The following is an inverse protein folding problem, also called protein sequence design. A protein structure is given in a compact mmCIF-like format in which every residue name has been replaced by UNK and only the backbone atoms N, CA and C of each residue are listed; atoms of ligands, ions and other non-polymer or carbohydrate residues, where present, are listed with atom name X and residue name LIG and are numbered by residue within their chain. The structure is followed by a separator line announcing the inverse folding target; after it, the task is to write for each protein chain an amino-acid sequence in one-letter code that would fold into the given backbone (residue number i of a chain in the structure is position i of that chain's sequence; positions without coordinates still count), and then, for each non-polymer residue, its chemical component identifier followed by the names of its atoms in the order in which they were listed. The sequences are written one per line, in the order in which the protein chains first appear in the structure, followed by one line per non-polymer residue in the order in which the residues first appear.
data_IF_301117266593
#
_entry.id   IF_301117266593
#
_cell.length_a   1.000
_cell.length_b   1.000
_cell.length_c   1.000
_cell.angle_alpha   90.00
_cell.angle_beta   90.00
_cell.angle_gamma   90.00
#
_symmetry.space_group_name_H-M   'P 1'
#
loop_
_entity.id
_entity.type
_entity.pdbx_description
1 polymer ?
#
# COMPACT_ATOMS: atom_id res chain seq x y z
N UNK A 1 12.96 30.79 69.19
CA UNK A 1 11.88 30.41 68.17
C UNK A 1 11.30 29.40 68.30
N UNK A 2 10.13 29.29 68.33
CA UNK A 2 8.94 27.85 68.94
C UNK A 2 8.89 26.54 67.93
N UNK A 3 9.05 25.84 68.67
CA UNK A 3 9.53 24.71 67.81
C UNK A 3 8.44 24.17 66.91
N UNK A 4 7.02 24.57 67.20
CA UNK A 4 6.32 23.76 65.93
C UNK A 4 6.58 24.67 64.61
N UNK A 5 6.82 25.72 64.37
CA UNK A 5 7.67 26.64 63.39
C UNK A 5 9.22 25.81 62.53
N UNK A 6 10.20 25.23 63.21
CA UNK A 6 10.98 24.36 63.36
C UNK A 6 10.38 23.09 62.10
N UNK A 7 9.41 22.09 63.07
CA UNK A 7 8.49 21.41 62.54
C UNK A 7 8.10 21.55 61.40
N UNK A 8 6.99 22.54 61.34
CA UNK A 8 7.18 22.98 60.04
C UNK A 8 7.54 23.10 58.79
N UNK A 9 8.63 24.24 59.15
CA UNK A 9 9.69 24.27 58.12
C UNK A 9 10.43 22.90 57.08
N UNK A 10 11.13 21.68 58.32
CA UNK A 10 10.71 20.40 58.09
C UNK A 10 10.54 19.62 56.98
N UNK A 11 9.12 19.63 57.21
CA UNK A 11 8.11 19.37 56.21
C UNK A 11 8.12 19.78 55.62
N UNK A 12 7.66 21.29 55.26
CA UNK A 12 7.98 21.53 54.04
C UNK A 12 9.01 21.31 52.91
N UNK A 13 10.23 21.17 53.75
CA UNK A 13 11.30 21.15 53.36
C UNK A 13 11.16 19.73 52.39
N UNK A 14 11.09 18.45 53.03
CA UNK A 14 10.96 17.39 53.32
C UNK A 14 9.90 17.31 51.61
N UNK A 15 9.00 17.68 51.67
CA UNK A 15 7.82 17.76 50.88
C UNK A 15 8.45 18.29 49.14
N UNK A 16 9.08 19.32 49.55
CA UNK A 16 9.76 20.15 48.15
C UNK A 16 10.90 19.28 47.80
N UNK A 17 11.97 18.41 48.99
CA UNK A 17 12.64 17.51 48.31
C UNK A 17 12.02 16.21 47.19
N UNK A 18 11.14 15.82 48.02
CA UNK A 18 10.27 14.75 47.44
C UNK A 18 9.56 15.10 45.81
N UNK A 19 9.20 16.35 45.97
CA UNK A 19 8.58 17.07 44.51
C UNK A 19 9.56 17.41 43.26
N UNK A 20 10.78 17.55 44.00
CA UNK A 20 11.67 18.04 43.11
C UNK A 20 12.78 16.87 42.72
N UNK A 21 12.77 15.88 43.70
CA UNK A 21 13.37 14.67 43.07
C UNK A 21 12.04 13.48 42.10
N UNK A 22 10.91 14.07 42.25
CA UNK A 22 9.76 12.87 41.60
C UNK A 22 10.19 13.73 40.24
N UNK A 23 9.90 15.09 40.04
CA UNK A 23 9.80 15.48 38.86
C UNK A 23 11.42 15.90 38.55
N UNK A 24 12.60 15.65 38.49
CA UNK A 24 13.46 15.31 37.98
C UNK A 24 13.68 13.69 37.36
N UNK A 25 13.16 12.61 38.12
CA UNK A 25 13.05 11.05 37.82
C UNK A 25 11.99 11.44 36.48
N UNK A 26 11.02 11.91 36.73
CA UNK A 26 10.24 11.78 35.29
C UNK A 26 10.93 12.99 34.18
N UNK A 27 11.77 14.31 34.17
CA UNK A 27 12.41 14.94 33.27
C UNK A 27 13.22 14.04 32.64
N UNK A 28 14.02 13.39 33.53
CA UNK A 28 15.84 12.81 32.85
C UNK A 28 15.17 11.43 32.52
N UNK A 29 14.54 10.49 33.25
CA UNK A 29 14.48 9.08 32.66
C UNK A 29 12.81 9.20 32.26
N UNK A 30 11.83 9.27 32.87
CA UNK A 30 10.45 8.98 32.15
C UNK A 30 10.41 9.38 30.76
N UNK A 31 10.46 10.54 30.60
CA UNK A 31 10.08 11.02 29.48
C UNK A 31 10.47 11.37 28.10
N UNK A 32 12.02 11.20 28.58
CA UNK A 32 12.83 10.48 27.22
C UNK A 32 12.67 9.10 26.80
N UNK A 33 12.80 8.11 28.14
CA UNK A 33 12.47 6.67 27.30
C UNK A 33 11.16 6.66 26.92
N UNK A 34 9.75 7.11 27.13
CA UNK A 34 8.65 6.89 26.42
C UNK A 34 8.88 7.85 25.23
N UNK A 35 9.28 8.91 24.74
CA UNK A 35 9.63 9.72 23.77
C UNK A 35 10.40 8.50 22.58
N UNK A 36 11.38 7.49 23.45
CA UNK A 36 11.99 6.82 22.36
C UNK A 36 11.29 5.69 22.07
N UNK A 37 10.73 5.46 23.35
CA UNK A 37 9.39 4.02 23.01
C UNK A 37 8.47 4.69 21.72
N UNK A 38 7.95 5.79 21.69
CA UNK A 38 6.64 6.11 20.90
C UNK A 38 7.77 6.01 19.64
N UNK A 39 8.85 6.54 19.31
CA UNK A 39 10.00 6.34 17.94
C UNK A 39 10.02 5.44 17.42
N UNK A 40 10.05 4.12 18.20
CA UNK A 40 10.29 2.79 17.83
C UNK A 40 9.26 1.91 17.27
N UNK A 41 8.08 2.69 18.45
CA UNK A 41 6.77 2.25 17.99
C UNK A 41 6.21 2.91 16.40
N UNK A 42 6.33 3.88 16.26
CA UNK A 42 6.22 4.90 15.23
C UNK A 42 7.14 4.17 13.93
N UNK A 43 8.24 4.05 13.74
CA UNK A 43 9.28 3.50 13.29
C UNK A 43 8.65 2.06 12.48
N UNK A 44 8.18 1.17 13.21
CA UNK A 44 7.51 -0.30 13.34
C UNK A 44 6.13 -0.21 12.76
N UNK A 45 5.53 0.66 12.77
CA UNK A 45 4.35 1.11 12.22
C UNK A 45 4.54 1.32 10.89
N UNK A 46 5.43 2.20 10.86
CA UNK A 46 5.92 2.55 9.20
C UNK A 46 6.03 1.22 8.58
N UNK A 47 6.65 0.41 8.91
CA UNK A 47 7.62 -0.70 8.75
C UNK A 47 6.79 -1.60 8.51
N UNK A 48 5.19 -1.93 9.02
CA UNK A 48 4.93 -2.86 8.49
C UNK A 48 3.78 -2.22 7.80
N UNK A 49 3.28 -1.05 7.41
CA UNK A 49 2.68 -0.49 6.52
C UNK A 49 3.59 -0.55 5.20
N UNK A 50 4.82 -0.61 5.03
CA UNK A 50 5.56 -0.84 3.81
C UNK A 50 5.22 -2.20 3.61
N UNK A 51 5.56 -3.02 4.43
CA UNK A 51 5.66 -4.36 4.18
C UNK A 51 4.60 -5.31 3.48
N UNK A 52 2.93 -4.37 4.30
CA UNK A 52 1.54 -5.00 3.63
C UNK A 52 1.94 -4.45 2.43
N UNK A 53 1.85 -3.14 1.96
CA UNK A 53 2.22 -2.57 0.66
C UNK A 53 3.00 -3.46 -0.69
N UNK A 54 4.60 -4.04 0.00
CA UNK A 54 5.33 -4.54 -0.92
C UNK A 54 4.51 -6.38 -0.88
N UNK A 55 3.84 -6.77 0.23
CA UNK A 55 3.29 -8.23 -0.02
C UNK A 55 1.93 -7.62 -0.89
N UNK A 56 1.58 -6.65 -1.28
CA UNK A 56 0.06 -6.62 -1.97
C UNK A 56 1.00 -6.74 -3.68
N UNK A 57 2.11 -5.62 -4.13
CA UNK A 57 2.38 -6.13 -5.15
C UNK A 57 3.11 -7.26 -5.25
N UNK A 58 3.26 -7.66 -4.42
CA UNK A 58 4.06 -9.23 -4.80
C UNK A 58 3.27 -10.24 -5.31
N UNK A 59 1.52 -10.06 -4.77
CA UNK A 59 0.53 -10.27 -4.59
C UNK A 59 -0.19 -10.19 -6.55
N UNK A 60 -0.38 -8.84 -6.80
CA UNK A 60 -0.55 -8.54 -7.94
C UNK A 60 0.28 -8.85 -8.89
N UNK A 61 1.57 -8.70 -9.09
CA UNK A 61 3.15 -9.03 -9.89
C UNK A 61 2.90 -11.02 -9.98
N UNK A 62 2.06 -11.92 -9.39
CA UNK A 62 1.87 -12.91 -9.53
C UNK A 62 1.10 -13.28 -10.64
N UNK A 63 0.11 -12.53 -9.60
CA UNK A 63 -1.28 -12.72 -10.38
C UNK A 63 -0.84 -12.51 -12.00
N UNK A 64 -1.04 -10.74 -11.80
CA UNK A 64 -0.33 -10.57 -13.97
C UNK A 64 0.33 -11.85 -14.41
N UNK A 65 1.96 -12.69 -13.89
CA UNK A 65 3.03 -13.85 -14.15
C UNK A 65 1.51 -14.83 -14.45
N UNK A 66 0.10 -15.25 -13.75
CA UNK A 66 -0.27 -16.10 -14.04
C UNK A 66 -1.13 -15.99 -15.47
N UNK A 67 -1.90 -14.67 -15.41
CA UNK A 67 -2.21 -14.35 -16.50
C UNK A 67 -1.48 -14.14 -17.89
N UNK A 68 -0.52 -13.82 -17.84
CA UNK A 68 0.77 -13.56 -18.93
C UNK A 68 1.21 -14.41 -19.96
N UNK A 69 1.53 -16.07 -18.25
CA UNK A 69 1.85 -17.33 -18.69
C UNK A 69 0.45 -18.58 -19.25
N UNK A 70 -1.04 -18.05 -19.39
CA UNK A 70 -1.52 -19.35 -19.31
C UNK A 70 -2.06 -18.95 -20.71
N UNK A 71 -2.18 -20.18 -21.39
CA UNK A 71 -1.81 -20.56 -22.79
C UNK A 71 -3.37 -20.37 -23.29
N UNK A 72 -4.77 -19.65 -22.85
CA UNK A 72 -5.49 -19.57 -23.55
C UNK A 72 -5.83 -17.72 -23.37
N UNK A 73 -5.16 -17.33 -22.35
CA UNK A 73 -5.03 -15.82 -22.69
C UNK A 73 -3.94 -15.36 -23.85
N UNK A 74 -3.26 -16.47 -23.96
CA UNK A 74 -2.24 -15.91 -24.84
C UNK A 74 -3.14 -16.10 -26.39
N UNK A 75 -3.32 -17.31 -26.72
CA UNK A 75 -4.91 -17.23 -27.70
C UNK A 75 -5.94 -16.32 -27.61
N UNK A 76 -6.21 -15.90 -26.76
CA UNK A 76 -7.25 -14.62 -26.78
C UNK A 76 -6.27 -13.14 -27.70
N UNK A 77 -5.17 -13.57 -26.46
CA UNK A 77 -4.46 -12.06 -27.46
C UNK A 77 -4.26 -11.96 -28.90
N UNK A 78 -4.57 -13.16 -29.42
CA UNK A 78 -3.83 -13.31 -31.18
C UNK A 78 -5.73 -13.25 -32.13
N UNK A 79 -6.74 -14.31 -30.85
CA UNK A 79 -8.13 -14.77 -31.99
C UNK A 79 -8.69 -13.47 -31.70
N UNK A 80 -9.05 -12.96 -30.37
CA UNK A 80 -9.90 -11.84 -29.85
C UNK A 80 -11.11 -12.90 -29.42
N UNK A 81 -11.10 -14.01 -29.34
CA UNK A 81 -12.27 -15.04 -28.98
C UNK A 81 -13.51 -14.01 -28.07
N UNK A 82 -14.69 -14.04 -28.61
CA UNK A 82 -15.52 -13.38 -27.49
C UNK A 82 -16.05 -14.09 -26.61
N UNK A 83 -15.67 -15.67 -26.37
CA UNK A 83 -16.11 -16.76 -25.45
C UNK A 83 -15.43 -16.55 -24.63
N UNK A 84 -13.77 -16.44 -24.59
CA UNK A 84 -13.04 -16.23 -23.45
C UNK A 84 -13.14 -14.58 -22.55
N UNK A 85 -13.98 -13.77 -23.31
CA UNK A 85 -14.42 -12.72 -22.58
C UNK A 85 -15.11 -12.86 -21.76
N UNK A 86 -16.54 -13.30 -21.90
CA UNK A 86 -17.83 -13.88 -21.52
C UNK A 86 -17.37 -15.33 -20.04
N UNK A 87 -16.34 -15.92 -20.40
CA UNK A 87 -16.16 -16.95 -19.62
C UNK A 87 -15.32 -16.51 -18.47
N UNK A 88 -14.41 -15.77 -18.81
CA UNK A 88 -13.08 -14.98 -17.91
C UNK A 88 -12.82 -13.95 -17.55
N UNK A 89 -13.50 -12.85 -18.30
CA UNK A 89 -13.28 -12.17 -17.65
C UNK A 89 -14.77 -11.19 -17.66
N UNK A 90 -15.25 -11.47 -16.68
CA UNK A 90 -16.72 -11.46 -16.44
C UNK A 90 -16.38 -10.51 -14.71
N UNK A 91 -17.35 -9.75 -14.21
CA UNK A 91 -17.14 -8.96 -12.97
C UNK A 91 -16.50 -9.89 -11.94
N UNK A 92 -17.15 -10.93 -11.74
CA UNK A 92 -16.99 -12.03 -10.71
C UNK A 92 -14.86 -12.31 -10.57
N UNK A 93 -14.71 -12.17 -11.54
CA UNK A 93 -12.99 -12.34 -11.86
C UNK A 93 -12.44 -11.13 -10.80
N UNK A 94 -12.74 -10.02 -10.85
CA UNK A 94 -12.10 -9.05 -10.15
C UNK A 94 -12.62 -9.34 -8.16
N UNK A 95 -13.54 -9.37 -7.72
CA UNK A 95 -13.97 -9.67 -7.04
C UNK A 95 -12.69 -11.22 -5.58
N UNK A 96 -13.37 -12.21 -7.13
CA UNK A 96 -12.49 -13.11 -6.42
C UNK A 96 -10.39 -13.19 -6.74
N UNK A 97 -9.96 -12.14 -7.43
CA UNK A 97 -9.13 -11.81 -7.77
C UNK A 97 -8.73 -10.64 -6.93
N UNK A 98 -9.27 -10.04 -6.09
CA UNK A 98 -9.08 -8.91 -5.30
C UNK A 98 -8.70 -7.58 -5.89
N UNK A 99 -8.89 -7.48 -7.26
CA UNK A 99 -8.14 -6.24 -7.81
C UNK A 99 -9.22 -5.34 -8.50
N UNK A 100 -8.93 -4.07 -8.85
CA UNK A 100 -9.58 -3.28 -9.37
C UNK A 100 -9.61 -2.92 -10.82
N UNK A 101 -8.33 -3.69 -11.22
CA UNK A 101 -7.96 -3.12 -12.65
C UNK A 101 -7.60 -4.41 -13.50
N UNK A 102 -8.38 -4.69 -14.72
CA UNK A 102 -7.08 -5.88 -15.19
C UNK A 102 -6.93 -5.02 -16.61
N UNK A 103 -5.59 -5.03 -17.52
CA UNK A 103 -5.50 -5.04 -18.79
C UNK A 103 -4.57 -6.18 -19.13
N UNK A 104 -5.11 -6.01 -20.74
CA UNK A 104 -3.99 -7.19 -21.13
C UNK A 104 -3.84 -6.52 -22.88
N UNK A 105 -2.75 -6.65 -22.95
CA UNK A 105 -1.94 -5.95 -23.86
C UNK A 105 -1.16 -6.99 -25.34
N UNK A 106 -0.89 -6.52 -26.00
CA UNK A 106 -0.60 -7.64 -27.23
C UNK A 106 1.28 -6.98 -27.16
N UNK A 107 1.82 -7.91 -27.97
CA UNK A 107 3.64 -7.62 -28.22
C UNK A 107 3.66 -5.93 -28.75
N UNK A 108 3.38 -5.40 -29.18
CA UNK A 108 3.58 -4.08 -29.56
C UNK A 108 2.80 -3.12 -28.37
N UNK A 109 2.75 -3.58 -26.93
CA UNK A 109 1.83 -2.72 -26.31
C UNK A 109 0.65 -2.22 -26.44
N UNK A 110 -0.20 -2.89 -27.27
CA UNK A 110 -1.79 -2.06 -27.76
C UNK A 110 -2.61 -2.96 -27.09
N UNK A 111 -3.19 -1.98 -26.26
CA UNK A 111 -4.55 -2.69 -25.54
C UNK A 111 -5.77 -3.66 -26.28
N UNK A 112 -5.19 -4.76 -25.90
CA UNK A 112 -6.75 -6.23 -26.26
C UNK A 112 -8.06 -5.66 -25.73
N UNK A 113 -7.91 -6.07 -24.30
CA UNK A 113 -8.70 -5.55 -23.35
C UNK A 113 -8.18 -4.57 -21.98
N UNK A 114 -9.64 -4.38 -21.26
CA UNK A 114 -8.96 -3.40 -20.67
C UNK A 114 -10.37 -2.82 -19.36
N UNK A 115 -10.76 -3.47 -17.91
CA UNK A 115 -11.38 -2.96 -17.66
C UNK A 115 -11.11 -2.39 -15.79
N UNK A 116 -11.58 -1.01 -15.45
CA UNK A 116 -11.22 -0.69 -14.20
C UNK A 116 -12.54 -0.62 -13.32
N UNK A 117 -12.87 -1.10 -12.31
CA UNK A 117 -14.22 -1.40 -11.36
C UNK A 117 -13.47 -0.99 -9.69
N UNK A 118 -15.04 -0.69 -9.62
CA UNK A 118 -15.13 -0.60 -8.14
C UNK A 118 -14.99 -1.12 -7.22
N UNK A 119 -14.18 -1.75 -5.94
CA UNK A 119 -13.90 -2.48 -4.93
C UNK A 119 -15.57 -2.84 -4.82
N UNK A 120 -16.17 -2.25 -4.03
CA UNK A 120 -17.31 -2.43 -3.60
C UNK A 120 -18.42 -3.09 -4.46
N UNK A 121 -18.83 -2.59 -5.35
CA UNK A 121 -19.98 -2.41 -6.34
C UNK A 121 -19.66 -2.78 -7.40
N UNK A 122 -18.37 -3.11 -7.61
CA UNK A 122 -17.94 -3.79 -9.21
C UNK A 122 -18.55 -3.08 -10.58
N UNK A 123 -18.38 -1.75 -10.03
CA UNK A 123 -19.02 -0.93 -11.06
C UNK A 123 -18.32 -0.17 -11.73
N UNK A 124 -18.37 -0.40 -13.28
CA UNK A 124 -17.23 0.46 -14.04
C UNK A 124 -16.65 1.61 -13.87
N UNK A 125 -14.89 1.81 -13.38
CA UNK A 125 -15.10 2.99 -13.53
C UNK A 125 -14.30 3.90 -14.59
N UNK A 126 -13.86 4.83 -15.12
CA UNK A 126 -13.05 5.54 -15.70
C UNK A 126 -12.47 6.10 -15.57
N UNK A 127 -11.13 6.06 -16.10
CA UNK A 127 -10.16 6.80 -16.00
C UNK A 127 -9.40 6.75 -17.23
N UNK A 128 -9.26 7.98 -17.55
CA UNK A 128 -8.77 8.66 -19.04
C UNK A 128 -7.37 8.96 -18.89
N UNK A 129 -6.90 8.90 -17.28
CA UNK A 129 -5.27 9.46 -17.63
C UNK A 129 -4.71 8.12 -17.47
N UNK A 130 -5.17 7.26 -17.39
CA UNK A 130 -4.66 6.03 -16.90
C UNK A 130 -4.76 5.20 -18.58
N UNK A 131 -5.57 5.23 -19.44
CA UNK A 131 -5.84 4.86 -20.70
C UNK A 131 -4.92 5.67 -21.64
N UNK A 132 -4.46 7.11 -21.64
CA UNK A 132 -3.25 7.43 -22.23
C UNK A 132 -2.03 6.78 -21.58
N UNK A 133 -1.88 6.65 -20.56
CA UNK A 133 -0.75 5.84 -20.13
C UNK A 133 -0.41 4.43 -20.72
N UNK A 134 -1.70 3.50 -20.66
CA UNK A 134 -1.15 2.12 -21.57
C UNK A 134 -1.39 2.89 -23.19
N UNK A 135 -1.24 3.83 -23.62
CA UNK A 135 -1.20 4.19 -25.25
C UNK A 135 -0.32 5.27 -25.65
N UNK A 136 0.78 5.35 -24.84
CA UNK A 136 1.82 5.72 -25.07
C UNK A 136 2.51 4.37 -25.36
N UNK A 137 3.53 4.62 -26.20
CA UNK A 137 4.57 3.75 -27.18
C UNK A 137 5.93 4.34 -25.97
N UNK A 138 5.84 2.60 -25.97
CA UNK A 138 7.29 2.14 -25.15
C UNK A 138 7.05 2.43 -24.04
N UNK A 139 5.78 2.36 -22.64
CA UNK A 139 5.61 2.75 -21.53
C UNK A 139 5.98 1.77 -21.08
N UNK A 140 6.58 1.80 -19.98
CA UNK A 140 7.35 0.72 -18.72
C UNK A 140 5.87 -0.53 -18.48
N UNK A 141 4.95 -0.01 -18.65
CA UNK A 141 3.82 -0.85 -17.71
C UNK A 141 3.27 -1.95 -19.40
N UNK A 142 3.41 -1.38 -20.65
CA UNK A 142 2.97 -2.28 -21.56
C UNK A 142 4.29 -3.13 -22.74
N UNK A 143 4.83 -2.66 -22.10
CA UNK A 143 6.39 -3.04 -22.90
C UNK A 143 7.93 -3.07 -21.81
N UNK A 144 7.95 -4.50 -21.88
CA UNK A 144 8.74 -5.27 -21.13
C UNK A 144 10.15 -5.62 -22.23
N UNK A 145 11.29 -5.05 -21.46
CA UNK A 145 12.79 -5.61 -22.19
C UNK A 145 13.05 -7.29 -22.01
N UNK A 146 12.72 -7.65 -20.90
CA UNK A 146 12.76 -9.61 -20.70
C UNK A 146 11.50 -9.60 -20.30
N UNK A 147 11.08 -11.14 -20.49
CA UNK A 147 9.97 -11.77 -20.12
C UNK A 147 9.77 -12.22 -18.70
N UNK A 148 10.56 -11.90 -17.91
CA UNK A 148 10.76 -12.17 -16.20
C UNK A 148 10.78 -10.74 -15.50
N UNK A 149 10.58 -9.72 -16.57
CA UNK A 149 10.59 -8.23 -16.32
C UNK A 149 9.40 -7.93 -15.06
N UNK A 150 9.40 -6.91 -14.24
CA UNK A 150 7.98 -6.45 -13.82
C UNK A 150 8.51 -5.30 -13.31
N UNK A 151 7.05 -4.40 -13.31
CA UNK A 151 7.17 -3.05 -13.29
C UNK A 151 5.93 -3.07 -12.41
N UNK A 152 6.19 -2.61 -11.02
CA UNK A 152 5.65 -2.89 -9.55
C UNK A 152 5.65 -1.26 -9.32
N UNK A 153 4.10 -0.75 -8.58
CA UNK A 153 4.06 0.69 -8.30
C UNK A 153 3.21 1.20 -7.63
N UNK A 154 3.12 2.78 -7.56
CA UNK A 154 1.28 2.70 -7.04
C UNK A 154 1.14 4.29 -8.15
N UNK A 155 -0.02 4.15 -8.56
CA UNK A 155 -0.71 5.08 -9.75
C UNK A 155 -1.94 6.02 -9.14
N UNK A 156 -1.48 7.18 -8.85
CA UNK A 156 -2.70 8.17 -8.54
C UNK A 156 -3.64 8.14 -9.61
N UNK A 157 -4.78 7.78 -8.94
CA UNK A 157 -6.14 8.63 -10.14
C UNK A 157 -7.01 9.40 -9.26
N UNK A 158 -8.37 9.63 -10.00
CA UNK A 158 -8.80 10.17 -9.50
C UNK A 158 -10.21 10.14 -8.23
N UNK A 159 -9.38 8.82 -7.64
CA UNK A 159 -10.39 7.34 -7.18
C UNK A 159 -9.63 6.80 -5.80
N UNK A 160 -8.19 7.61 -6.03
CA UNK A 160 -7.34 7.28 -5.18
C UNK A 160 -6.07 6.75 -5.58
N UNK A 161 -5.22 6.16 -4.93
CA UNK A 161 -4.18 5.44 -5.12
C UNK A 161 -4.27 4.17 -5.56
N UNK A 162 -3.32 3.69 -6.45
CA UNK A 162 -3.82 2.25 -7.13
C UNK A 162 -2.45 1.70 -7.24
N UNK A 163 -2.57 0.26 -6.35
CA UNK A 163 -1.19 -0.38 -6.82
C UNK A 163 -1.53 -1.09 -7.79
N UNK A 164 -0.29 -1.78 -8.45
CA UNK A 164 0.14 -1.86 -9.53
C UNK A 164 1.06 -2.91 -10.47
N UNK A 165 0.70 -4.14 -10.93
CA UNK A 165 2.35 -4.55 -11.37
C UNK A 165 1.80 -4.80 -12.93
N UNK A 166 2.92 -4.88 -13.77
CA UNK A 166 2.81 -5.16 -15.21
C UNK A 166 3.96 -6.35 -15.28
N UNK A 167 3.63 -7.32 -16.06
CA UNK A 167 4.68 -8.64 -16.22
C UNK A 167 4.58 -8.65 -18.37
#
# INVERSE_FOLDING_TARGET
MSIRIQVALALLLMCLLFAATTHAITQIVLLPSIAKLEGDFASRDVQRCHDAIQAELAHLSNLARDWASWDDAYAYVADRNPQFEQSNLTPDLFANSNINLLAITDSDGQIVWRELRDHKHLALLDSPRFDRLLAMPDHRLTHHAVPEACVEGVFVTRHGPLLLASR
#
